data_IF_334486677987
#
_entry.id   IF_334486677987
#
_cell.length_a   1.000
_cell.length_b   1.000
_cell.length_c   1.000
_cell.angle_alpha   90.00
_cell.angle_beta   90.00
_cell.angle_gamma   90.00
#
_symmetry.space_group_name_H-M   'P 1'
#
loop_
_entity.id
_entity.type
_entity.pdbx_description
1 polymer ?
#
# COMPACT_ATOMS: atom_id res chain seq x y z
N UNK A 1 -85.80 -53.67 -22.93
CA UNK A 1 -85.07 -54.70 -23.80
C UNK A 1 -83.67 -54.33 -23.96
N UNK A 2 -82.54 -54.36 -23.80
CA UNK A 2 -80.99 -53.68 -24.29
C UNK A 2 -81.26 -51.85 -23.58
N UNK A 3 -80.77 -51.46 -22.46
CA UNK A 3 -79.45 -51.44 -21.59
C UNK A 3 -78.69 -50.79 -22.01
N UNK A 4 -78.59 -49.44 -21.75
CA UNK A 4 -77.11 -49.16 -20.83
C UNK A 4 -77.24 -48.18 -19.25
N UNK A 5 -76.65 -48.63 -18.33
CA UNK A 5 -76.18 -48.80 -17.19
C UNK A 5 -75.15 -47.40 -17.35
N UNK A 6 -75.57 -46.13 -16.37
CA UNK A 6 -74.62 -45.47 -15.83
C UNK A 6 -73.17 -46.21 -15.44
N UNK A 7 -72.45 -44.72 -15.18
CA UNK A 7 -71.09 -44.82 -14.58
C UNK A 7 -70.85 -43.28 -13.86
N UNK A 8 -71.36 -43.16 -12.77
CA UNK A 8 -70.52 -43.32 -11.43
C UNK A 8 -69.16 -42.63 -11.73
N UNK A 9 -68.84 -41.62 -11.29
CA UNK A 9 -67.80 -40.77 -10.69
C UNK A 9 -66.94 -41.56 -10.08
N UNK A 10 -65.89 -41.44 -10.20
CA UNK A 10 -64.79 -42.75 -9.19
C UNK A 10 -63.94 -41.45 -8.90
N UNK A 11 -63.48 -41.16 -7.27
CA UNK A 11 -62.62 -39.99 -6.68
C UNK A 11 -61.34 -40.07 -6.49
N UNK A 12 -60.97 -38.85 -6.93
CA UNK A 12 -59.20 -38.50 -6.62
C UNK A 12 -58.63 -39.26 -5.53
N UNK A 13 -57.17 -39.99 -6.21
CA UNK A 13 -56.18 -40.58 -5.56
C UNK A 13 -55.35 -39.53 -4.89
N UNK A 14 -54.52 -39.65 -3.93
CA UNK A 14 -54.03 -38.94 -2.50
C UNK A 14 -53.22 -38.39 -3.05
N UNK A 15 -52.33 -37.12 -3.10
CA UNK A 15 -51.09 -36.74 -3.08
C UNK A 15 -49.80 -37.84 -2.80
N UNK A 16 -48.95 -38.26 -3.23
CA UNK A 16 -47.66 -38.62 -3.18
C UNK A 16 -46.44 -38.05 -3.72
N UNK A 17 -45.48 -37.45 -3.35
CA UNK A 17 -44.62 -36.59 -3.27
C UNK A 17 -44.08 -36.04 -4.70
N UNK A 18 -44.06 -34.88 -4.25
CA UNK A 18 -42.75 -33.71 -5.19
C UNK A 18 -41.34 -34.57 -5.13
N UNK A 19 -40.91 -34.71 -6.46
CA UNK A 19 -39.32 -34.79 -6.86
C UNK A 19 -39.47 -33.80 -8.19
N UNK A 20 -38.84 -32.93 -7.93
CA UNK A 20 -38.88 -32.22 -9.04
C UNK A 20 -37.50 -31.49 -8.32
N UNK A 21 -36.41 -31.05 -9.47
CA UNK A 21 -35.21 -29.68 -8.76
C UNK A 21 -34.01 -30.94 -8.14
N UNK A 22 -32.97 -31.44 -9.01
CA UNK A 22 -32.19 -31.75 -8.61
C UNK A 22 -30.84 -31.81 -9.52
N UNK A 23 -30.93 -31.17 -10.94
CA UNK A 23 -29.97 -30.87 -11.54
C UNK A 23 -29.82 -29.78 -12.30
N UNK A 24 -29.04 -29.11 -11.79
CA UNK A 24 -29.29 -27.44 -12.04
C UNK A 24 -28.26 -26.63 -10.57
N UNK A 25 -27.11 -26.50 -10.89
CA UNK A 25 -25.90 -25.30 -10.75
C UNK A 25 -25.51 -25.48 -9.42
N UNK A 26 -24.72 -26.70 -9.27
CA UNK A 26 -23.42 -26.53 -8.76
C UNK A 26 -22.63 -25.39 -9.18
N UNK A 27 -22.71 -24.03 -9.78
CA UNK A 27 -21.49 -23.33 -10.43
C UNK A 27 -20.77 -23.31 -8.57
N UNK A 28 -19.91 -24.49 -8.46
CA UNK A 28 -18.84 -24.03 -7.83
C UNK A 28 -18.30 -22.48 -8.28
N UNK A 29 -18.42 -21.24 -6.89
CA UNK A 29 -17.41 -20.47 -7.18
C UNK A 29 -16.25 -20.77 -6.83
N UNK A 30 -15.44 -20.97 -8.18
CA UNK A 30 -13.83 -20.71 -7.93
C UNK A 30 -13.79 -19.25 -7.04
N UNK A 31 -14.11 -19.34 -6.09
CA UNK A 31 -12.94 -17.68 -5.32
C UNK A 31 -11.90 -17.80 -5.42
N UNK A 32 -11.16 -17.49 -6.79
CA UNK A 32 -9.95 -17.52 -6.71
C UNK A 32 -9.44 -16.43 -6.09
N UNK A 33 -8.36 -17.69 -5.17
CA UNK A 33 -7.85 -16.28 -3.96
C UNK A 33 -7.20 -15.24 -4.59
N UNK A 34 -7.98 -14.04 -4.49
CA UNK A 34 -7.18 -12.77 -4.82
C UNK A 34 -5.79 -13.08 -4.00
N UNK A 35 -5.06 -13.13 -4.87
CA UNK A 35 -3.26 -12.80 -4.59
C UNK A 35 -3.15 -11.14 -3.87
N UNK A 36 -3.04 -11.43 -2.80
CA UNK A 36 -3.14 -9.86 -2.21
C UNK A 36 -1.22 -9.53 -2.19
N UNK A 37 -1.05 -8.43 -2.40
CA UNK A 37 0.43 -7.78 -2.94
C UNK A 37 0.37 -6.67 -1.90
N UNK A 38 1.37 -7.09 -1.26
CA UNK A 38 1.86 -5.68 -0.05
C UNK A 38 1.62 -4.16 -0.81
N UNK A 39 0.63 -3.58 -0.65
CA UNK A 39 0.58 -2.31 -1.70
C UNK A 39 1.10 -1.26 -0.96
N UNK A 40 2.08 -0.83 -1.56
CA UNK A 40 3.42 0.20 -1.05
C UNK A 40 2.54 2.00 -1.04
N UNK A 41 2.05 1.92 -0.10
CA UNK A 41 1.59 3.94 -0.52
C UNK A 41 3.24 4.53 0.19
N UNK A 42 3.10 5.72 -0.60
CA UNK A 42 4.40 6.70 -0.59
C UNK A 42 3.20 8.15 -0.21
N UNK A 43 3.74 8.85 1.05
CA UNK A 43 3.65 9.96 2.31
C UNK A 43 4.75 10.86 1.05
N UNK A 44 4.37 11.80 0.32
CA UNK A 44 5.22 13.10 0.31
C UNK A 44 4.61 13.95 1.63
N UNK A 45 6.08 14.44 1.98
CA UNK A 45 5.82 15.51 3.00
C UNK A 45 6.84 16.60 2.53
N UNK A 46 6.94 18.01 3.14
CA UNK A 46 7.74 18.74 2.79
C UNK A 46 9.11 18.58 3.82
N UNK A 47 9.13 17.42 4.30
CA UNK A 47 10.47 16.76 5.11
C UNK A 47 11.25 15.41 4.36
N UNK A 48 10.10 15.38 3.54
CA UNK A 48 10.97 14.08 3.09
C UNK A 48 9.79 12.87 2.70
N UNK A 49 9.81 11.34 1.83
CA UNK A 49 9.43 10.65 1.54
C UNK A 49 9.17 9.26 2.81
N UNK A 50 8.10 9.34 2.93
CA UNK A 50 8.20 8.14 3.79
C UNK A 50 6.79 7.13 2.93
N UNK A 51 7.52 6.24 2.24
CA UNK A 51 7.19 4.79 1.92
C UNK A 51 6.52 3.21 2.95
N UNK A 52 5.37 3.42 2.77
CA UNK A 52 4.80 1.92 3.53
C UNK A 52 4.26 1.29 2.83
N UNK A 53 4.49 -0.16 3.75
CA UNK A 53 3.55 -1.58 2.81
C UNK A 53 2.85 -1.23 3.68
N UNK A 54 1.56 -1.98 3.39
CA UNK A 54 0.19 -1.66 4.36
C UNK A 54 -0.02 -3.71 4.19
N UNK A 55 -0.40 -3.80 5.54
CA UNK A 55 -1.49 -5.69 5.35
C UNK A 55 -2.10 -5.92 4.82
N UNK A 56 -2.23 -5.73 3.52
CA UNK A 56 -3.70 -6.10 2.65
C UNK A 56 -4.12 -7.32 3.09
N UNK A 57 -3.40 -8.12 3.26
CA UNK A 57 -3.67 -9.64 3.35
C UNK A 57 -4.12 -9.82 5.42
N UNK A 58 -3.61 -9.43 6.13
CA UNK A 58 -3.69 -9.09 7.53
C UNK A 58 -4.68 -8.37 7.75
N UNK A 59 -5.09 -7.11 7.51
CA UNK A 59 -6.08 -5.95 8.10
C UNK A 59 -6.89 -5.60 6.67
N UNK A 60 -7.71 -6.24 5.96
CA UNK A 60 -7.74 -6.09 4.35
C UNK A 60 -9.04 -4.65 4.73
N UNK A 61 -10.02 -4.36 5.95
CA UNK A 61 -11.13 -3.30 6.13
C UNK A 61 -10.49 -2.09 6.35
N UNK A 62 -9.24 -2.32 6.92
CA UNK A 62 -8.45 -1.10 7.71
C UNK A 62 -7.49 -0.66 6.40
N UNK A 63 -7.20 -1.29 5.51
CA UNK A 63 -6.16 -0.83 4.24
C UNK A 63 -6.98 -0.81 3.52
N UNK A 64 -8.35 -1.02 2.95
CA UNK A 64 -9.58 -0.32 2.17
C UNK A 64 -9.65 0.75 2.61
N UNK A 65 -9.88 1.19 3.89
CA UNK A 65 -10.80 2.26 4.70
C UNK A 65 -9.22 3.48 4.06
N UNK A 66 -8.02 3.37 4.68
CA UNK A 66 -7.00 3.92 4.35
C UNK A 66 -6.47 4.38 3.04
N UNK A 67 -6.78 3.62 1.61
CA UNK A 67 -6.89 3.50 0.48
C UNK A 67 -8.16 4.27 -0.14
N UNK A 68 -8.99 4.79 0.30
CA UNK A 68 -10.30 5.26 0.01
C UNK A 68 -10.17 6.61 0.37
N UNK A 69 -9.32 7.13 1.41
CA UNK A 69 -8.77 8.04 1.53
C UNK A 69 -7.45 8.83 0.51
N UNK A 70 -6.73 7.87 0.10
CA UNK A 70 -5.62 8.26 -0.60
C UNK A 70 -6.17 8.21 -1.54
N UNK A 71 -7.10 7.36 -2.46
CA UNK A 71 -7.65 7.68 -3.61
C UNK A 71 -8.27 8.58 -4.34
N UNK A 72 -9.46 9.26 -2.90
CA UNK A 72 -9.92 10.26 -2.93
C UNK A 72 -9.20 11.85 -2.60
N UNK A 73 -7.96 11.81 -2.84
CA UNK A 73 -7.08 12.86 -2.39
C UNK A 73 -7.75 13.33 -0.86
N UNK A 74 -8.29 12.84 0.01
CA UNK A 74 -8.41 13.82 1.01
C UNK A 74 -7.21 13.30 2.17
N UNK A 75 -6.36 13.08 1.95
CA UNK A 75 -5.34 13.06 3.41
C UNK A 75 -4.44 14.55 2.51
N UNK A 76 -4.61 15.00 1.11
CA UNK A 76 -3.55 16.00 0.19
C UNK A 76 -4.03 17.14 1.32
N UNK A 77 -2.45 18.17 1.74
CA UNK A 77 -2.56 19.00 2.26
C UNK A 77 -3.03 19.20 3.88
N UNK A 78 -3.35 17.56 4.33
CA UNK A 78 -3.23 17.37 5.69
C UNK A 78 -1.90 17.63 6.55
N UNK A 79 -1.71 17.50 7.56
CA UNK A 79 -0.59 18.10 8.51
C UNK A 79 -0.24 17.19 9.78
N UNK A 80 0.82 16.68 9.96
CA UNK A 80 0.77 15.88 11.49
C UNK A 80 1.05 16.88 12.49
N UNK A 81 -0.64 16.56 12.75
CA UNK A 81 -0.66 17.55 13.79
C UNK A 81 -0.56 17.14 15.75
N UNK A 82 0.28 15.79 15.92
CA UNK A 82 0.88 15.17 17.49
C UNK A 82 1.80 14.81 16.81
N UNK A 83 2.66 15.28 18.10
CA UNK A 83 4.23 14.14 18.75
C UNK A 83 4.35 14.36 19.81
N UNK A 84 3.72 13.83 20.57
CA UNK A 84 4.05 13.97 21.86
C UNK A 84 5.06 13.99 22.85
N UNK A 85 4.94 14.67 23.57
CA UNK A 85 6.24 15.18 24.52
C UNK A 85 5.93 14.20 26.09
N UNK A 86 7.19 14.58 26.63
CA UNK A 86 7.24 14.01 28.24
C UNK A 86 7.86 15.16 29.23
N UNK A 87 7.30 15.77 29.70
CA UNK A 87 7.91 16.68 30.78
C UNK A 87 8.94 16.38 31.62
N UNK A 88 10.43 16.16 31.61
CA UNK A 88 11.28 15.74 32.59
C UNK A 88 10.80 16.29 34.11
N UNK A 89 11.93 15.91 34.90
CA UNK A 89 12.10 16.46 36.52
C UNK A 89 11.98 18.11 36.26
N UNK A 90 13.31 18.79 35.55
CA UNK A 90 13.37 19.93 35.60
C UNK A 90 12.86 20.89 35.02
N UNK A 91 11.20 20.44 34.49
CA UNK A 91 10.69 21.00 33.21
C UNK A 91 10.84 21.65 32.36
N UNK A 92 12.23 20.83 31.63
CA UNK A 92 12.07 20.74 30.28
C UNK A 92 11.07 19.70 29.28
N UNK A 93 11.09 19.96 28.41
CA UNK A 93 10.39 18.60 27.17
C UNK A 93 11.09 18.33 26.35
N UNK A 94 10.88 16.92 26.03
CA UNK A 94 11.63 16.36 25.06
C UNK A 94 10.07 15.62 24.64
N UNK A 95 10.74 14.86 23.05
CA UNK A 95 9.89 13.75 22.85
C UNK A 95 9.69 12.42 23.43
N UNK A 96 8.17 12.02 23.84
CA UNK A 96 7.90 10.64 24.17
C UNK A 96 8.90 9.44 23.94
N UNK A 97 8.98 9.53 22.25
CA UNK A 97 9.11 8.67 21.66
C UNK A 97 8.10 7.68 21.29
N UNK A 98 7.02 8.36 21.66
CA UNK A 98 5.53 7.06 21.30
C UNK A 98 5.03 7.24 19.92
N UNK A 99 4.66 8.18 19.45
CA UNK A 99 3.91 8.15 18.13
C UNK A 99 3.66 9.82 17.49
N UNK A 100 3.82 9.14 15.79
CA UNK A 100 3.57 10.59 15.07
C UNK A 100 2.38 10.75 14.26
N UNK A 101 1.85 11.24 14.90
CA UNK A 101 0.05 11.45 14.50
C UNK A 101 -0.35 12.50 13.54
N UNK A 102 -1.52 11.79 12.76
CA UNK A 102 -1.83 12.98 11.25
C UNK A 102 -2.65 12.45 10.37
N UNK A 103 -3.39 13.26 9.50
CA UNK A 103 -4.45 12.41 8.57
C UNK A 103 -5.84 12.58 9.04
N UNK A 104 -5.91 13.79 9.77
CA UNK A 104 -7.24 14.13 10.54
C UNK A 104 -7.71 15.64 9.95
N UNK A 105 -6.84 16.25 10.19
CA UNK A 105 -7.14 18.13 9.82
C UNK A 105 -6.03 19.11 8.70
N UNK A 106 -6.97 19.96 7.87
CA UNK A 106 -6.24 20.85 7.03
C UNK A 106 -5.89 21.76 8.01
N UNK A 107 -5.08 22.30 7.37
CA UNK A 107 -4.60 23.97 7.99
C UNK A 107 -4.96 25.32 7.30
N UNK A 108 -5.82 26.02 7.82
CA UNK A 108 -6.35 27.21 6.77
C UNK A 108 -5.86 28.16 7.50
N UNK A 109 -4.94 28.64 6.63
CA UNK A 109 -3.61 30.22 7.10
C UNK A 109 -4.13 31.29 6.99
N UNK A 110 -5.50 31.04 6.69
CA UNK A 110 -6.30 32.60 6.20
C UNK A 110 -7.14 32.88 7.67
N UNK A 111 -7.11 31.82 8.58
CA UNK A 111 -7.77 32.78 9.75
C UNK A 111 -6.97 31.33 11.10
N UNK A 112 -5.65 31.38 10.95
CA UNK A 112 -4.94 30.49 11.72
C UNK A 112 -6.22 29.09 12.37
N UNK A 113 -6.49 28.25 11.57
CA UNK A 113 -7.99 27.81 12.32
C UNK A 113 -7.15 26.53 11.51
N UNK A 114 -7.46 24.50 12.53
CA UNK A 114 -7.35 23.87 12.16
C UNK A 114 -9.37 23.16 11.11
N UNK A 115 -9.19 22.11 9.96
CA UNK A 115 -10.51 22.06 9.82
C UNK A 115 -10.39 20.62 9.58
N UNK A 116 -11.64 19.50 10.07
CA UNK A 116 -11.62 18.08 10.15
C UNK A 116 -12.12 17.56 8.22
N UNK A 117 -10.77 16.83 8.13
CA UNK A 117 -11.20 16.17 6.61
C UNK A 117 -12.60 15.91 6.81
N UNK A 118 -12.97 15.12 5.96
CA UNK A 118 -14.54 14.85 5.37
C UNK A 118 -14.28 13.11 5.84
N UNK A 119 -14.69 12.68 6.66
CA UNK A 119 -15.15 11.07 6.80
C UNK A 119 -15.67 10.35 6.89
N UNK A 120 -15.48 8.91 6.58
CA UNK A 120 -16.86 8.26 6.14
C UNK A 120 -16.77 7.58 7.43
N UNK A 121 -17.65 6.65 7.41
CA UNK A 121 -18.31 6.15 8.46
C UNK A 121 -17.21 5.22 9.47
N UNK A 122 -17.20 5.06 10.28
CA UNK A 122 -15.65 4.17 11.27
C UNK A 122 -15.74 2.93 10.86
N UNK A 123 -14.70 2.58 10.66
CA UNK A 123 -14.00 0.62 9.92
C UNK A 123 -14.05 -0.07 11.35
N UNK A 124 -14.44 -1.11 10.99
CA UNK A 124 -14.26 -2.08 11.97
C UNK A 124 -12.96 -2.44 12.59
N UNK A 125 -12.85 -2.66 13.58
CA UNK A 125 -11.29 -2.99 14.33
C UNK A 125 -10.70 -3.75 14.09
N UNK A 126 -9.56 -4.26 13.19
CA UNK A 126 -8.92 -5.47 12.97
C UNK A 126 -7.44 -5.99 13.79
N UNK A 127 -7.76 -6.17 15.37
CA UNK A 127 -6.60 -6.34 15.63
C UNK A 127 -5.72 -7.24 15.47
N UNK A 128 -4.06 -7.24 15.89
CA UNK A 128 -3.42 -8.81 15.85
C UNK A 128 -1.80 -8.53 15.21
N UNK A 129 -1.80 -7.61 14.77
CA UNK A 129 -0.50 -7.10 14.13
C UNK A 129 0.35 -6.23 15.55
N UNK A 130 1.02 -6.33 16.20
CA UNK A 130 1.81 -5.63 17.41
C UNK A 130 2.22 -4.45 16.76
N UNK A 131 2.04 -2.97 17.52
CA UNK A 131 2.06 -2.11 17.69
C UNK A 131 3.27 -1.82 18.02
N UNK A 132 4.75 -2.30 17.29
CA UNK A 132 5.62 -1.98 16.65
C UNK A 132 6.46 -0.92 16.40
N UNK A 133 7.46 -0.40 17.09
CA UNK A 133 8.39 0.60 15.88
C UNK A 133 8.08 0.27 14.08
N UNK A 134 7.83 1.32 13.67
CA UNK A 134 7.64 1.52 12.56
C UNK A 134 6.68 1.08 11.76
N UNK A 135 5.16 0.72 12.42
CA UNK A 135 4.03 0.35 11.89
C UNK A 135 3.34 1.87 11.79
N UNK A 136 2.32 1.42 10.92
CA UNK A 136 0.88 2.24 10.81
C UNK A 136 0.13 1.82 11.46
N UNK A 137 -0.65 2.42 12.09
CA UNK A 137 -2.07 2.16 12.63
C UNK A 137 -2.91 3.48 12.87
N UNK A 138 -4.39 2.74 13.08
CA UNK A 138 -5.40 3.72 13.46
C UNK A 138 -5.38 4.40 14.13
N UNK A 139 -5.69 5.92 14.66
CA UNK A 139 -6.32 6.57 15.69
C UNK A 139 -7.53 6.10 16.13
N UNK A 140 -8.14 6.32 16.95
CA UNK A 140 -9.42 6.00 17.27
C UNK A 140 -9.79 6.29 18.89
N UNK A 141 -11.44 6.53 18.99
CA UNK A 141 -11.94 7.27 20.30
C UNK A 141 -11.99 5.84 21.42
N UNK A 142 -13.14 5.75 22.04
CA UNK A 142 -12.98 4.97 22.93
C UNK A 142 -13.74 3.53 22.69
N UNK A 143 -14.29 4.09 21.67
CA UNK A 143 -15.50 2.68 20.82
C UNK A 143 -13.89 2.24 20.14
N UNK A 144 -13.62 1.09 20.16
CA UNK A 144 -13.04 0.05 19.28
C UNK A 144 -13.02 0.31 17.89
N UNK A 145 -13.99 0.49 17.35
CA UNK A 145 -15.08 0.61 15.77
C UNK A 145 -14.92 1.90 15.95
N UNK A 146 -14.21 2.79 16.24
CA UNK A 146 -14.49 4.25 15.88
C UNK A 146 -13.27 5.08 14.95
N UNK A 147 -12.23 4.51 14.34
CA UNK A 147 -11.78 4.64 13.69
C UNK A 147 -12.41 5.24 12.10
N UNK A 148 -11.27 6.22 12.04
CA UNK A 148 -11.95 6.94 10.48
C UNK A 148 -10.80 7.43 9.23
N UNK A 149 -10.18 8.56 9.81
CA UNK A 149 -9.33 9.06 9.05
C UNK A 149 -7.89 9.49 9.18
N UNK A 150 -7.79 9.43 10.93
CA UNK A 150 -6.51 9.28 11.51
C UNK A 150 -5.52 8.32 11.47
N UNK A 151 -4.65 8.21 11.51
CA UNK A 151 -3.22 7.54 11.88
C UNK A 151 -2.16 7.90 12.40
N UNK A 152 -1.52 6.71 12.92
CA UNK A 152 0.01 7.48 13.70
C UNK A 152 0.55 6.12 13.06
N UNK A 153 2.43 6.54 12.73
CA UNK A 153 3.60 5.77 13.02
C UNK A 153 4.31 5.46 14.29
N UNK A 154 4.22 4.24 14.98
CA UNK A 154 5.12 4.08 16.15
C UNK A 154 6.55 4.32 16.66
N UNK A 155 7.26 5.31 17.10
CA UNK A 155 8.54 5.21 17.10
C UNK A 155 8.93 4.56 17.93
N UNK A 156 8.65 3.56 19.11
CA UNK A 156 8.81 2.63 19.56
C UNK A 156 7.88 1.77 19.56
N UNK A 157 8.94 0.42 20.54
CA UNK A 157 7.91 -0.63 20.44
C UNK A 157 6.73 -0.60 21.64
N UNK A 158 5.48 0.18 20.63
CA UNK A 158 4.23 0.25 21.89
C UNK A 158 3.19 -0.62 22.31
N UNK A 159 3.67 -2.08 22.85
CA UNK A 159 3.00 -3.09 22.98
C UNK A 159 2.02 -3.06 23.72
N UNK A 160 1.42 -1.91 24.60
CA UNK A 160 0.62 -1.56 25.34
C UNK A 160 -0.83 -0.91 24.85
N UNK A 161 -0.37 -1.05 23.46
CA UNK A 161 -1.64 -0.73 22.25
C UNK A 161 -2.16 -1.63 21.93
N UNK A 162 -1.82 -2.67 22.25
CA UNK A 162 -1.94 -4.24 21.42
C UNK A 162 -3.68 -4.80 22.81
N UNK A 163 -3.61 -4.30 23.76
CA UNK A 163 -4.40 -4.05 24.79
C UNK A 163 -6.34 -4.33 24.56
N UNK A 164 -6.15 -5.92 24.71
CA UNK A 164 -7.94 -6.12 24.21
C UNK A 164 -8.68 -5.92 25.14
N UNK A 165 -8.03 -5.69 26.31
CA UNK A 165 -9.22 -4.97 27.27
C UNK A 165 -9.47 -2.88 26.92
N UNK A 166 -8.44 -2.74 26.17
CA UNK A 166 -8.13 -1.24 25.95
C UNK A 166 -9.00 -0.92 24.60
N UNK A 167 -9.58 -2.16 24.14
CA UNK A 167 -9.63 -2.44 22.26
C UNK A 167 -8.59 -1.83 21.24
N UNK A 168 -7.47 -2.90 21.42
CA UNK A 168 -6.31 -2.70 20.80
C UNK A 168 -6.07 -2.15 19.51
N UNK A 169 -5.49 -1.43 19.20
CA UNK A 169 -5.18 -0.71 18.61
C UNK A 169 -4.96 -1.53 16.68
N UNK A 170 -5.51 -1.20 15.87
CA UNK A 170 -5.39 -1.64 14.35
C UNK A 170 -3.66 -1.25 13.91
N UNK A 171 -3.00 -2.22 13.77
CA UNK A 171 -1.80 -1.75 12.56
C UNK A 171 -2.17 -2.34 11.05
N UNK A 172 -1.98 -1.20 10.30
CA UNK A 172 -2.35 -1.85 9.21
C UNK A 172 -1.33 -1.81 7.48
N UNK A 173 0.16 -1.22 8.54
CA UNK A 173 1.08 -1.44 7.72
C UNK A 173 2.52 -0.98 8.41
N UNK A 174 3.88 -1.43 7.60
CA UNK A 174 5.03 -0.71 8.29
C UNK A 174 5.61 0.24 7.28
N UNK A 175 5.91 1.26 8.02
CA UNK A 175 7.38 1.98 6.92
C UNK A 175 8.39 0.83 6.35
N UNK A 176 8.80 1.26 5.34
CA UNK A 176 9.95 0.54 4.58
C UNK A 176 11.32 1.38 5.10
N UNK A 177 12.29 -0.17 5.63
CA UNK A 177 13.51 0.67 6.15
C UNK A 177 14.39 1.81 5.85
N UNK A 178 14.21 1.74 4.22
CA UNK A 178 15.32 2.86 4.07
C UNK A 178 14.37 4.67 4.16
N UNK A 179 13.05 4.52 4.60
CA UNK A 179 12.22 5.87 4.83
C UNK A 179 12.10 6.31 6.33
N UNK A 180 12.25 5.12 7.63
CA UNK A 180 12.18 5.20 8.52
C UNK A 180 12.52 6.33 9.34
N UNK A 181 14.20 6.93 8.70
CA UNK A 181 14.65 7.97 9.43
C UNK A 181 13.75 9.55 9.00
N UNK A 182 13.25 9.43 7.97
CA UNK A 182 12.06 10.66 7.84
C UNK A 182 10.26 10.66 8.92
N UNK A 183 10.77 9.63 9.56
CA UNK A 183 9.65 9.71 10.78
C UNK A 183 10.23 9.84 11.56
N UNK A 184 11.70 9.41 11.72
CA UNK A 184 12.11 9.96 12.99
C UNK A 184 13.06 11.17 12.70
N UNK A 185 13.01 11.35 11.90
CA UNK A 185 13.26 13.13 11.82
C UNK A 185 11.93 14.40 12.03
N UNK A 186 10.78 13.65 12.27
CA UNK A 186 9.33 14.66 11.98
C UNK A 186 9.12 14.43 13.59
N UNK A 187 9.59 13.04 14.48
CA UNK A 187 9.26 13.08 15.35
C UNK A 187 10.21 13.76 16.12
N UNK A 188 12.04 14.18 16.07
CA UNK A 188 12.84 15.33 16.65
C UNK A 188 12.50 16.43 16.43
N UNK A 189 11.59 17.23 15.44
CA UNK A 189 11.17 18.47 15.33
C UNK A 189 10.36 19.09 16.44
N UNK A 190 10.95 20.16 17.31
CA UNK A 190 10.33 20.80 18.06
C UNK A 190 8.81 21.27 18.20
N UNK A 191 8.15 20.93 19.07
CA UNK A 191 6.58 21.32 18.74
C UNK A 191 6.28 22.54 19.79
N UNK A 192 5.03 23.06 19.37
CA UNK A 192 4.45 24.32 19.96
C UNK A 192 2.88 24.04 20.27
N UNK A 193 2.72 24.61 21.45
CA UNK A 193 0.86 24.01 21.45
C UNK A 193 0.06 25.28 20.52
N UNK A 194 -0.90 24.77 19.52
CA UNK A 194 -1.47 25.54 18.50
C UNK A 194 -3.07 25.54 19.44
N UNK A 195 -3.32 25.54 20.31
CA UNK A 195 -4.89 25.48 20.75
C UNK A 195 -5.22 26.35 20.04
N UNK A 196 -4.92 27.28 19.85
CA UNK A 196 -5.38 28.48 19.33
C UNK A 196 -6.31 28.14 17.83
N UNK A 197 -6.17 27.06 17.06
CA UNK A 197 -5.82 26.56 15.92
C UNK A 197 -6.84 25.27 15.86
N UNK A 198 -7.56 25.38 17.52
CA UNK A 198 -8.69 24.42 17.84
C UNK A 198 -9.73 25.13 17.18
N UNK A 199 -10.95 24.64 16.56
CA UNK A 199 -12.48 25.04 16.51
C UNK A 199 -13.17 24.06 17.44
N UNK A 200 -14.79 24.20 18.08
CA UNK A 200 -15.42 23.41 18.22
C UNK A 200 -15.78 22.25 17.71
N UNK A 201 -15.73 22.04 16.64
CA UNK A 201 -15.55 21.04 15.39
C UNK A 201 -14.68 20.36 15.48
N UNK A 202 -13.28 20.22 15.72
CA UNK A 202 -11.98 19.63 15.82
C UNK A 202 -11.99 18.64 17.13
N UNK A 203 -12.38 18.95 18.08
CA UNK A 203 -12.54 17.46 19.29
C UNK A 203 -11.30 16.82 19.53
N UNK A 204 -9.89 17.70 19.50
CA UNK A 204 -8.21 17.57 19.20
C UNK A 204 -8.05 18.40 20.00
N UNK A 205 -6.58 18.29 20.97
CA UNK A 205 -5.70 19.49 21.40
C UNK A 205 -4.79 19.34 20.59
N UNK A 206 -4.55 20.53 20.02
CA UNK A 206 -3.33 20.99 19.45
C UNK A 206 -2.53 21.21 19.80
N UNK A 207 -1.38 20.28 21.63
CA UNK A 207 -1.16 21.22 22.17
C UNK A 207 0.93 21.00 22.08
N UNK A 208 0.60 19.21 21.02
CA UNK A 208 1.74 19.02 20.31
C UNK A 208 2.54 18.80 19.09
N UNK A 209 2.05 20.06 18.57
CA UNK A 209 1.99 20.25 17.56
C UNK A 209 3.66 20.18 17.05
N UNK A 210 4.08 19.58 16.20
CA UNK A 210 5.84 19.62 15.36
C UNK A 210 5.71 20.73 14.14
N UNK A 211 6.91 21.72 14.29
CA UNK A 211 7.18 22.56 13.20
C UNK A 211 8.34 22.46 12.72
N UNK A 212 8.76 23.38 11.74
CA UNK A 212 10.42 23.11 11.48
C UNK A 212 10.97 23.81 11.38
N UNK A 213 10.89 24.60 12.00
CA UNK A 213 11.78 25.95 12.82
C UNK A 213 11.18 26.79 13.62
N UNK A 214 11.73 26.34 14.71
CA UNK A 214 11.02 27.21 16.02
C UNK A 214 11.09 28.92 15.97
N UNK A 215 12.60 29.00 15.43
CA UNK A 215 12.25 30.27 15.10
C UNK A 215 11.89 30.87 14.23
N UNK A 216 10.87 30.59 13.75
CA UNK A 216 10.17 30.70 12.21
C UNK A 216 8.57 31.49 12.75
N UNK A 217 8.73 30.51 14.18
CA UNK A 217 7.24 30.75 14.82
C UNK A 217 7.21 31.80 15.56
N UNK A 218 6.92 33.32 14.90
CA UNK A 218 6.91 34.37 15.75
C UNK A 218 5.68 34.53 16.81
N UNK A 219 4.90 33.74 17.09
CA UNK A 219 3.74 33.42 17.46
C UNK A 219 2.72 32.03 17.54
N UNK A 220 2.95 31.16 18.40
CA UNK A 220 2.77 30.24 18.90
C UNK A 220 0.99 30.02 18.26
N UNK A 221 0.14 31.02 17.86
CA UNK A 221 -0.89 31.08 17.83
C UNK A 221 -0.98 31.41 16.29
N UNK A 222 0.20 31.40 15.36
CA UNK A 222 0.08 31.62 13.87
C UNK A 222 0.81 31.02 12.98
N UNK A 223 1.04 29.65 13.43
CA UNK A 223 1.33 28.67 12.56
C UNK A 223 0.94 28.00 11.27
N UNK A 224 2.06 28.27 10.01
CA UNK A 224 1.19 28.34 8.57
C UNK A 224 1.83 26.97 8.25
N UNK A 225 0.97 26.70 6.66
CA UNK A 225 1.96 25.55 6.65
C UNK A 225 3.41 25.40 5.93
N UNK A 226 3.82 26.34 6.08
CA UNK A 226 4.82 26.82 5.77
C UNK A 226 5.65 26.10 7.09
N UNK A 227 5.15 26.64 8.12
CA UNK A 227 6.38 26.24 9.41
C UNK A 227 5.99 24.68 10.17
N UNK A 228 4.71 23.84 9.52
CA UNK A 228 4.22 22.41 9.95
C UNK A 228 4.38 21.63 8.91
N UNK A 229 4.61 20.22 9.28
CA UNK A 229 4.87 18.78 8.52
C UNK A 229 3.39 18.90 7.90
N UNK A 230 3.58 19.14 6.81
CA UNK A 230 2.82 18.90 5.78
C UNK A 230 2.79 17.38 4.92
N UNK A 231 1.89 17.04 4.73
CA UNK A 231 1.41 15.70 3.92
C UNK A 231 0.95 16.28 2.88
N UNK A 232 1.81 16.54 1.54
CA UNK A 232 1.36 17.32 0.52
C UNK A 232 0.47 16.21 -0.56
N UNK A 233 0.60 14.85 -0.80
CA UNK A 233 -0.04 13.54 -1.54
C UNK A 233 0.27 12.43 -0.38
N UNK A 234 -0.92 11.66 -0.67
CA UNK A 234 -0.33 10.09 -0.26
C UNK A 234 -0.90 9.56 -1.82
N UNK A 235 0.16 9.00 -2.13
CA UNK A 235 -0.36 7.64 -3.27
C UNK A 235 -0.08 6.22 -3.38
N UNK A 236 -0.37 5.64 -4.15
CA UNK A 236 0.03 4.23 -4.11
C UNK A 236 1.23 3.75 -5.38
N UNK A 237 2.33 3.47 -4.48
CA UNK A 237 3.51 3.31 -5.60
C UNK A 237 3.26 2.04 -6.30
N UNK A 238 3.83 2.19 -7.69
CA UNK A 238 4.01 1.25 -8.95
C UNK A 238 5.09 0.67 -8.31
N UNK A 239 4.88 -0.66 -8.03
CA UNK A 239 6.05 -1.55 -7.39
C UNK A 239 5.53 -2.87 -7.63
N UNK A 240 6.51 -3.59 -8.87
CA UNK A 240 5.81 -4.92 -8.99
C UNK A 240 5.92 -5.85 -7.99
N UNK A 241 4.95 -7.06 -7.93
CA UNK A 241 5.13 -7.81 -6.87
C UNK A 241 6.36 -8.63 -6.80
N UNK A 242 7.34 -8.26 -5.67
CA UNK A 242 8.52 -9.12 -5.62
C UNK A 242 10.02 -8.28 -5.62
N UNK A 243 9.51 -7.05 -6.47
CA UNK A 243 10.40 -5.57 -6.05
C UNK A 243 10.41 -5.40 -4.59
N UNK A 244 11.96 -6.17 -4.06
CA UNK A 244 11.71 -5.85 -2.73
C UNK A 244 13.18 -4.67 -2.70
N UNK A 245 14.18 -4.11 -3.20
CA UNK A 245 14.59 -3.05 -3.47
C UNK A 245 13.97 -1.64 -4.11
N UNK A 246 12.43 -1.77 -4.48
CA UNK A 246 12.09 -0.97 -4.76
C UNK A 246 12.12 0.31 -6.07
N UNK A 247 13.48 -0.54 -7.11
CA UNK A 247 13.89 0.09 -8.20
C UNK A 247 12.98 0.16 -9.61
N UNK A 248 11.47 -1.13 -9.50
CA UNK A 248 10.97 -0.70 -9.98
C UNK A 248 11.04 -1.89 -10.97
N UNK A 249 12.37 -3.14 -10.32
CA UNK A 249 12.26 -4.38 -11.62
C UNK A 249 11.71 -5.23 -10.34
N UNK A 250 11.83 -6.69 -10.79
CA UNK A 250 12.18 -7.57 -9.98
C UNK A 250 13.27 -8.96 -10.77
N UNK A 251 14.58 -8.79 -9.97
CA UNK A 251 15.40 -8.92 -10.46
C UNK A 251 16.64 -9.54 -9.63
N UNK A 252 17.77 -10.37 -9.61
CA UNK A 252 18.67 -11.26 -9.07
C UNK A 252 18.69 -10.13 -7.43
N UNK A 253 19.04 -8.74 -7.72
CA UNK A 253 18.96 -7.70 -6.71
C UNK A 253 18.07 -8.03 -5.04
N UNK A 254 16.69 -8.17 -5.58
CA UNK A 254 15.80 -8.24 -4.49
C UNK A 254 15.65 -9.60 -3.80
N UNK A 255 16.27 -10.78 -4.19
CA UNK A 255 16.53 -12.12 -3.23
C UNK A 255 17.41 -11.85 -2.08
N UNK A 256 18.22 -10.86 -2.27
CA UNK A 256 19.11 -10.85 -1.11
C UNK A 256 18.41 -9.81 0.16
N UNK A 257 17.42 -9.02 -0.03
CA UNK A 257 16.68 -8.34 0.94
C UNK A 257 15.58 -8.95 1.30
N UNK A 258 14.78 -10.28 0.34
CA UNK A 258 14.31 -11.27 1.11
C UNK A 258 14.74 -12.35 1.91
N UNK A 259 16.71 -12.61 1.61
CA UNK A 259 17.10 -13.29 2.15
C UNK A 259 17.24 -12.54 3.88
N UNK A 260 17.84 -11.51 3.59
CA UNK A 260 17.90 -10.66 4.89
C UNK A 260 17.25 -10.81 6.10
N UNK A 261 15.88 -10.35 4.93
CA UNK A 261 14.51 -10.02 6.31
C UNK A 261 13.34 -11.51 6.28
N UNK A 262 14.11 -12.58 5.75
CA UNK A 262 13.50 -14.13 6.31
C UNK A 262 12.95 -14.02 7.66
N UNK A 263 11.79 -14.66 8.06
CA UNK A 263 11.42 -14.60 9.05
C UNK A 263 11.14 -13.34 10.11
N UNK A 264 11.49 -12.30 9.75
CA UNK A 264 11.18 -10.80 10.44
C UNK A 264 9.31 -10.57 10.49
N UNK A 265 8.89 -10.29 11.47
CA UNK A 265 7.62 -9.48 11.49
C UNK A 265 8.10 -7.55 11.68
N UNK A 266 9.42 -7.20 11.64
CA UNK A 266 9.67 -6.17 12.22
C UNK A 266 10.19 -5.06 10.56
N UNK A 267 10.22 -6.26 9.37
CA UNK A 267 10.39 -5.45 8.47
C UNK A 267 9.70 -5.78 7.08
N UNK A 268 9.78 -4.39 6.42
CA UNK A 268 8.53 -4.39 5.71
C UNK A 268 8.88 -4.42 4.02
N UNK A 269 10.25 -4.23 3.92
CA UNK A 269 11.12 -4.33 2.19
C UNK A 269 10.14 -5.53 1.58
N UNK A 270 10.54 -6.98 2.27
CA UNK A 270 10.45 -8.07 1.90
C UNK A 270 8.91 -9.18 1.90
N UNK A 271 7.83 -8.14 2.72
CA UNK A 271 6.75 -8.83 3.01
C UNK A 271 5.59 -8.50 1.59
N UNK A 272 5.81 -8.97 0.53
CA UNK A 272 5.37 -9.00 -0.31
C UNK A 272 3.81 -9.46 -0.74
N UNK A 273 3.44 -10.38 0.39
CA UNK A 273 1.69 -10.88 0.66
C UNK A 273 1.27 -9.55 1.09
N UNK A 274 2.03 -8.70 2.17
CA UNK A 274 1.37 -7.86 3.07
C UNK A 274 0.38 -8.69 4.15
N UNK A 275 1.01 -9.77 5.08
CA UNK A 275 0.60 -10.76 5.81
C UNK A 275 1.14 -10.35 7.07
N UNK A 276 2.36 -9.41 6.84
CA UNK A 276 2.93 -8.90 8.35
C UNK A 276 4.19 -9.43 8.54
N UNK A 277 4.31 -10.61 7.72
CA UNK A 277 5.60 -11.48 7.67
C UNK A 277 6.34 -12.13 6.18
N UNK A 278 7.76 -11.84 6.88
CA UNK A 278 8.27 -12.26 5.71
C UNK A 278 8.53 -14.25 5.49
N UNK A 279 7.96 -14.43 4.75
CA UNK A 279 8.12 -16.31 4.93
C UNK A 279 8.17 -16.29 3.23
N UNK A 280 8.09 -17.84 3.10
CA UNK A 280 8.64 -18.20 1.72
C UNK A 280 7.00 -18.04 0.86
N UNK A 281 5.86 -17.37 1.37
CA UNK A 281 4.97 -16.98 -0.30
C UNK A 281 5.60 -15.74 -0.65
N UNK A 282 6.04 -14.69 0.13
CA UNK A 282 7.13 -14.24 0.01
C UNK A 282 7.97 -14.30 -1.38
N UNK A 283 8.87 -14.90 -0.55
CA UNK A 283 9.83 -15.72 -2.12
C UNK A 283 8.75 -16.09 -3.18
N UNK A 284 8.15 -16.69 -3.01
CA UNK A 284 7.10 -17.18 -4.15
C UNK A 284 6.41 -16.31 -5.39
N UNK A 285 6.19 -14.91 -4.15
CA UNK A 285 5.87 -13.49 -5.48
C UNK A 285 7.19 -13.10 -5.71
N UNK A 286 8.39 -13.12 -5.37
CA UNK A 286 9.56 -12.52 -5.89
C UNK A 286 9.72 -13.83 -7.30
N UNK A 287 9.94 -14.93 -6.77
CA UNK A 287 10.01 -15.89 -7.95
C UNK A 287 9.09 -16.22 -9.31
N UNK A 288 7.91 -15.80 -8.81
CA UNK A 288 6.70 -15.83 -10.09
C UNK A 288 7.12 -14.38 -10.88
N UNK A 289 7.39 -13.42 -10.50
CA UNK A 289 7.78 -12.10 -10.95
C UNK A 289 9.16 -11.75 -11.68
N UNK A 290 9.93 -12.90 -11.37
CA UNK A 290 11.35 -12.22 -11.56
C UNK A 290 11.80 -12.52 -13.02
N UNK A 291 12.28 -11.38 -13.65
CA UNK A 291 12.72 -11.37 -14.60
C UNK A 291 14.22 -11.08 -14.91
N UNK A 292 14.60 -11.92 -15.69
CA UNK A 292 16.38 -12.41 -15.80
C UNK A 292 16.91 -11.11 -16.61
N UNK A 293 15.55 -11.10 -18.09
CA UNK A 293 16.53 -9.61 -18.65
C UNK A 293 16.15 -8.15 -18.67
N UNK A 294 15.02 -8.08 -17.29
CA UNK A 294 15.08 -6.53 -16.83
C UNK A 294 16.20 -6.06 -15.82
N UNK A 295 16.28 -5.06 -16.29
CA UNK A 295 17.40 -4.59 -15.61
C UNK A 295 18.88 -4.34 -16.02
N UNK A 296 18.99 -5.15 -17.60
CA UNK A 296 20.14 -4.42 -18.34
C UNK A 296 19.97 -3.46 -19.16
N UNK A 297 20.57 -2.83 -19.75
CA UNK A 297 20.52 -1.56 -20.57
C UNK A 297 20.45 -2.89 -22.10
N UNK A 298 19.59 -2.44 -22.47
CA UNK A 298 19.43 -3.50 -24.05
C UNK A 298 20.68 -2.62 -24.86
N UNK A 299 22.18 -2.91 -24.95
CA UNK A 299 22.73 -2.76 -25.72
C UNK A 299 22.37 -3.41 -26.80
N UNK A 300 21.82 -2.65 -28.18
CA UNK A 300 21.78 -3.10 -29.26
C UNK A 300 22.86 -4.01 -29.74
N UNK A 301 22.44 -5.54 -29.65
CA UNK A 301 23.60 -5.83 -30.27
C UNK A 301 23.55 -5.55 -31.92
N UNK A 302 24.86 -5.24 -32.56
CA UNK A 302 24.52 -4.57 -33.42
C UNK A 302 24.84 -5.97 -34.70
N UNK A 303 23.82 -6.36 -34.86
CA UNK A 303 23.28 -7.14 -36.12
C UNK A 303 24.78 -7.48 -37.18
N UNK A 304 25.02 -8.51 -37.22
CA UNK A 304 26.29 -8.81 -38.43
C UNK A 304 25.99 -8.64 -39.79
N UNK A 305 25.57 -7.03 -40.13
CA UNK A 305 25.64 -6.87 -41.56
C UNK A 305 25.23 -8.02 -42.29
N UNK A 306 24.15 -8.29 -42.00
CA UNK A 306 22.99 -9.39 -42.91
C UNK A 306 22.98 -8.93 -45.17
N UNK A 307 23.44 -7.22 -44.69
CA UNK A 307 23.35 -6.98 -46.25
C UNK A 307 24.70 -7.39 -46.71
N UNK A 308 26.02 -7.45 -46.15
CA UNK A 308 27.44 -7.43 -46.26
C UNK A 308 27.51 -9.00 -47.00
N UNK A 309 26.75 -10.28 -46.59
CA UNK A 309 26.80 -10.92 -46.95
C UNK A 309 25.78 -11.50 -47.84
N UNK A 310 24.69 -10.86 -48.11
CA UNK A 310 23.96 -10.70 -49.11
C UNK A 310 24.38 -10.01 -50.54
N UNK A 311 25.37 -8.73 -49.87
CA UNK A 311 25.99 -8.48 -51.19
C UNK A 311 27.36 -9.61 -52.17
N UNK A 312 27.77 -10.05 -51.10
CA UNK A 312 28.98 -10.73 -51.22
C UNK A 312 28.73 -11.76 -52.22
N UNK A 313 27.24 -12.81 -51.68
CA UNK A 313 26.55 -13.79 -52.61
C UNK A 313 25.87 -13.55 -53.84
N UNK A 314 25.60 -12.16 -53.80
CA UNK A 314 25.42 -11.71 -55.32
C UNK A 314 26.38 -11.25 -56.01
N UNK A 315 27.50 -10.80 -55.53
CA UNK A 315 28.60 -10.50 -56.64
C UNK A 315 29.52 -12.35 -56.90
N UNK A 316 29.00 -13.15 -56.02
CA UNK A 316 29.61 -14.38 -56.42
C UNK A 316 28.87 -14.97 -57.38
N UNK A 317 27.36 -14.58 -57.19
CA UNK A 317 26.89 -15.10 -58.59
C UNK A 317 26.97 -15.13 -59.63
N UNK A 318 27.27 -13.08 -60.32
CA UNK A 318 27.53 -12.39 -61.10
C UNK A 318 28.78 -12.77 -61.81
N UNK A 319 30.01 -13.40 -60.76
CA UNK A 319 31.04 -13.96 -61.08
C UNK A 319 31.31 -14.73 -62.09
N UNK A 320 30.49 -15.73 -61.60
CA UNK A 320 30.07 -17.38 -61.85
C UNK A 320 29.22 -17.28 -63.03
N UNK A 321 28.39 -16.72 -63.16
CA UNK A 321 27.87 -16.09 -64.70
C UNK A 321 28.49 -15.75 -65.58
N UNK A 322 29.29 -14.97 -65.26
CA UNK A 322 30.49 -14.18 -66.75
C UNK A 322 31.07 -14.73 -67.13
N UNK A 323 31.70 -15.62 -66.15
CA UNK A 323 33.06 -16.89 -66.54
C UNK A 323 32.01 -18.01 -66.97
N UNK A 324 30.66 -18.11 -66.69
CA UNK A 324 29.98 -19.71 -67.85
C UNK A 324 29.68 -18.83 -68.98
N UNK A 325 29.44 -17.42 -69.09
CA UNK A 325 29.42 -16.86 -70.69
C UNK A 325 30.69 -16.41 -71.25
N UNK A 326 32.09 -16.46 -70.61
CA UNK A 326 33.48 -16.49 -71.44
C UNK A 326 33.52 -17.97 -71.81
N UNK A 327 33.16 -18.98 -71.28
CA UNK A 327 33.48 -20.55 -71.52
C UNK A 327 32.79 -20.77 -72.89
N UNK A 328 31.27 -20.13 -72.85
CA UNK A 328 30.72 -20.25 -74.40
C UNK A 328 30.73 -19.81 -75.11
N UNK A 329 31.37 -18.76 -75.09
CA UNK A 329 31.48 -17.48 -76.30
C UNK A 329 33.37 -18.41 -77.39
N UNK A 330 34.13 -18.96 -76.56
CA UNK A 330 35.20 -19.30 -77.02
C UNK A 330 35.36 -20.74 -77.75
N UNK A 331 34.06 -21.26 -77.43
CA UNK A 331 33.33 -22.85 -78.28
C UNK A 331 32.87 -22.76 -79.44
N UNK A 332 33.44 -21.15 -80.10
CA UNK A 332 32.35 -21.07 -81.71
C UNK A 332 34.44 -20.86 -82.46
#
# INVERSE_FOLDING_TARGET
>A
MMVRPGKSSTPIPPIALRVIAALGVLASLWISPRTSFGTVVRFQTNVGNIDVRLYDAATPLSVANFLNYVTTDRYDGTFIHRVPQKMLPDQSTVTSDFVVQGGGFLLNNSIFAAEGIVTDDPVMNEPGISNLRGTISYAKGADPNSATSQWFFNISDNIFLDSPDKGAFTAFGRVVRNTMNVVDLINDLPTVNASAAETPLTAEDFDEVPVLDLAQVINQNDITSADAVMILNIYVRNTPPGDYNFNGVVTALDLPIWEADFGSHLKADADGNGNGVVDGKDFLLWQRNFDPNSGFPVSTVPEPHSIGLSAFAILLTAALRRCWRAIQLNAI
#
